data_IF_280954772159
#
_entry.id   IF_280954772159
#
_cell.length_a   1.000
_cell.length_b   1.000
_cell.length_c   1.000
_cell.angle_alpha   90.00
_cell.angle_beta   90.00
_cell.angle_gamma   90.00
#
_symmetry.space_group_name_H-M   'P 1'
#
loop_
_entity.id
_entity.type
_entity.pdbx_description
1 polymer ?
#
# COMPACT_ATOMS: atom_id res chain seq x y z
N UNK A 1 30.75 -36.35 -23.12
CA UNK A 1 29.87 -37.06 -22.34
C UNK A 1 30.29 -36.32 -21.28
N UNK A 2 29.51 -35.51 -20.41
CA UNK A 2 28.15 -35.39 -20.79
C UNK A 2 27.67 -34.19 -19.85
N UNK A 3 27.13 -32.98 -20.03
CA UNK A 3 26.37 -32.03 -19.70
C UNK A 3 25.09 -32.27 -18.38
N UNK A 4 24.91 -31.49 -17.19
CA UNK A 4 24.16 -31.97 -16.46
C UNK A 4 24.05 -30.80 -15.77
N UNK A 5 23.66 -29.34 -15.74
CA UNK A 5 22.47 -29.09 -16.14
C UNK A 5 21.53 -28.82 -14.76
N UNK A 6 22.10 -27.39 -13.67
CA UNK A 6 21.50 -26.77 -12.55
C UNK A 6 20.05 -26.37 -13.57
N UNK A 7 18.98 -26.63 -13.13
CA UNK A 7 17.49 -25.80 -13.28
C UNK A 7 17.35 -24.68 -12.94
N UNK A 8 17.49 -23.36 -12.78
CA UNK A 8 16.84 -21.99 -12.62
C UNK A 8 15.56 -22.48 -13.30
N UNK A 9 14.79 -22.16 -12.20
CA UNK A 9 13.02 -22.20 -12.54
C UNK A 9 12.99 -20.50 -11.50
N UNK A 10 12.24 -20.32 -12.79
CA UNK A 10 12.77 -18.59 -12.65
C UNK A 10 11.29 -17.97 -12.83
N UNK A 11 10.50 -17.54 -11.51
CA UNK A 11 9.11 -17.62 -11.15
C UNK A 11 9.37 -15.97 -11.50
N UNK A 12 8.92 -15.26 -13.00
CA UNK A 12 8.39 -14.06 -13.09
C UNK A 12 7.09 -13.51 -12.43
N UNK A 13 7.36 -12.20 -11.73
CA UNK A 13 5.79 -11.50 -10.95
C UNK A 13 5.39 -10.91 -12.09
N UNK A 14 4.23 -11.19 -12.30
CA UNK A 14 3.28 -10.51 -13.56
C UNK A 14 3.03 -9.46 -13.01
N UNK A 15 3.56 -8.32 -13.91
CA UNK A 15 2.38 -6.73 -13.74
C UNK A 15 1.22 -6.42 -12.93
N UNK A 16 1.30 -5.54 -11.86
CA UNK A 16 -0.11 -4.53 -11.57
C UNK A 16 -0.03 -3.65 -12.06
N UNK A 17 -1.11 -2.96 -13.09
CA UNK A 17 -0.74 -1.48 -13.42
C UNK A 17 -0.47 -0.54 -12.39
N UNK A 18 0.38 0.97 -13.68
CA UNK A 18 0.88 1.98 -12.33
C UNK A 18 -0.41 3.29 -12.40
N UNK A 19 -0.76 3.20 -11.15
CA UNK A 19 -0.89 4.44 -10.29
C UNK A 19 -1.06 5.90 -11.30
N UNK A 20 -1.70 6.45 -12.05
CA UNK A 20 -1.56 7.58 -13.04
C UNK A 20 -0.90 8.96 -12.38
N UNK A 21 -1.33 9.42 -11.07
CA UNK A 21 -0.96 10.15 -10.28
C UNK A 21 0.78 10.51 -9.92
N UNK A 22 1.41 9.41 -10.19
CA UNK A 22 2.63 9.24 -9.54
C UNK A 22 3.64 9.71 -10.95
N UNK A 23 3.19 9.57 -12.35
CA UNK A 23 4.23 9.38 -13.35
C UNK A 23 4.67 11.22 -13.36
N UNK A 24 3.93 12.09 -13.42
CA UNK A 24 4.48 13.33 -13.81
C UNK A 24 5.14 14.28 -12.84
N UNK A 25 5.78 13.80 -11.73
CA UNK A 25 7.19 14.39 -10.85
C UNK A 25 8.02 13.95 -11.29
N UNK A 26 8.33 12.56 -11.74
CA UNK A 26 9.65 11.73 -11.70
C UNK A 26 10.54 12.44 -13.18
N UNK A 27 10.15 12.48 -13.98
CA UNK A 27 10.23 12.92 -15.18
C UNK A 27 11.35 14.34 -15.62
N UNK A 28 11.51 15.09 -14.90
CA UNK A 28 12.07 16.63 -14.84
C UNK A 28 13.32 16.73 -13.84
N UNK A 29 13.18 16.60 -13.11
CA UNK A 29 13.72 16.72 -11.98
C UNK A 29 15.25 16.60 -12.12
N UNK A 30 16.27 17.06 -13.19
CA UNK A 30 17.51 16.96 -12.86
C UNK A 30 18.13 17.41 -11.41
N UNK A 31 18.39 16.31 -10.33
CA UNK A 31 18.87 16.30 -9.36
C UNK A 31 19.80 17.01 -9.23
N UNK A 32 20.06 18.62 -8.98
CA UNK A 32 20.74 19.95 -8.21
C UNK A 32 19.89 19.66 -6.51
N UNK A 33 20.28 18.83 -5.81
CA UNK A 33 20.44 19.04 -4.49
C UNK A 33 21.06 19.68 -4.30
N UNK A 34 21.26 20.59 -3.84
CA UNK A 34 22.38 21.43 -2.89
C UNK A 34 22.11 21.29 -1.55
N UNK A 35 22.91 20.28 -0.68
CA UNK A 35 23.09 19.61 0.41
C UNK A 35 23.67 20.75 1.12
N UNK A 36 22.67 22.06 1.85
CA UNK A 36 23.19 22.93 2.38
C UNK A 36 23.82 22.42 3.89
N UNK A 37 24.46 22.56 4.47
CA UNK A 37 24.81 22.07 6.12
C UNK A 37 24.12 23.24 6.83
N UNK A 38 23.65 22.81 7.54
CA UNK A 38 23.50 23.50 9.16
C UNK A 38 24.37 24.43 9.65
N UNK A 39 23.69 25.46 9.84
CA UNK A 39 24.05 25.91 11.30
C UNK A 39 22.63 27.45 11.77
N UNK A 40 22.56 27.95 12.79
CA UNK A 40 21.76 27.48 13.99
C UNK A 40 20.70 28.64 14.08
N UNK A 41 19.42 28.25 15.04
CA UNK A 41 18.74 29.06 16.12
C UNK A 41 18.60 30.48 15.78
N UNK A 42 17.52 30.92 15.57
CA UNK A 42 16.85 32.02 15.81
C UNK A 42 15.08 32.77 14.96
N UNK A 43 14.29 32.76 16.24
CA UNK A 43 13.24 33.48 15.96
C UNK A 43 13.24 35.00 15.02
N UNK A 44 11.78 34.74 14.21
CA UNK A 44 11.72 36.45 13.71
C UNK A 44 11.19 36.14 12.28
N UNK A 45 9.40 36.54 12.12
CA UNK A 45 9.45 36.76 10.89
C UNK A 45 9.35 37.96 10.22
N UNK A 46 9.63 37.53 8.92
CA UNK A 46 9.47 39.29 8.15
C UNK A 46 9.25 38.17 6.40
N UNK A 47 8.16 38.50 5.77
CA UNK A 47 7.64 38.86 4.65
C UNK A 47 8.80 39.92 3.60
N UNK A 48 9.97 39.63 2.86
CA UNK A 48 10.16 40.03 2.28
C UNK A 48 10.22 39.73 0.61
N UNK A 49 9.51 40.28 -0.02
CA UNK A 49 9.74 40.37 -1.44
C UNK A 49 10.90 40.51 -2.04
N UNK A 50 11.73 40.09 -3.05
CA UNK A 50 12.58 40.52 -3.69
C UNK A 50 12.58 40.51 -5.23
N UNK A 51 12.72 41.26 -5.84
CA UNK A 51 12.33 42.21 -7.00
C UNK A 51 13.80 41.42 -7.85
N UNK A 52 13.28 40.11 -8.28
CA UNK A 52 13.79 39.21 -9.40
C UNK A 52 13.03 38.25 -9.65
N UNK A 53 12.24 37.93 -10.30
CA UNK A 53 11.25 36.65 -11.43
C UNK A 53 11.88 35.59 -11.02
N UNK A 54 12.34 35.00 -10.33
CA UNK A 54 12.46 33.64 -9.99
C UNK A 54 11.35 32.93 -9.08
N UNK A 55 10.59 32.27 -9.97
CA UNK A 55 9.36 31.51 -9.74
C UNK A 55 9.86 30.73 -8.60
N UNK A 56 9.65 31.03 -7.23
CA UNK A 56 10.01 30.21 -6.09
C UNK A 56 9.23 29.11 -5.90
N UNK A 57 9.32 27.87 -7.24
CA UNK A 57 8.63 26.49 -6.54
C UNK A 57 8.72 26.04 -5.03
N UNK A 58 7.11 25.99 -4.80
CA UNK A 58 7.28 25.66 -3.48
C UNK A 58 8.25 24.21 -3.29
N UNK A 59 8.84 24.73 -2.08
CA UNK A 59 10.16 23.48 -1.94
C UNK A 59 9.36 22.07 -1.79
N UNK A 60 9.82 21.24 -2.75
CA UNK A 60 9.16 20.08 -2.67
C UNK A 60 9.56 18.86 -1.11
N UNK A 61 8.76 18.98 -0.45
CA UNK A 61 8.97 18.22 0.97
C UNK A 61 8.31 17.11 0.50
N UNK A 62 9.46 16.12 0.17
CA UNK A 62 9.57 14.55 0.76
C UNK A 62 8.60 14.28 1.26
N UNK A 63 7.52 13.54 1.23
CA UNK A 63 6.48 13.24 2.23
C UNK A 63 7.29 11.87 3.17
N UNK A 64 6.89 12.68 4.38
CA UNK A 64 7.20 12.08 5.18
C UNK A 64 6.19 10.91 5.80
N UNK A 65 6.03 9.87 6.08
CA UNK A 65 5.54 8.46 6.32
C UNK A 65 6.10 7.90 8.18
N UNK A 66 5.05 7.68 8.51
CA UNK A 66 5.05 6.63 9.55
C UNK A 66 5.15 5.70 9.52
N UNK A 67 6.32 5.04 8.90
CA UNK A 67 6.24 3.72 8.56
C UNK A 67 5.96 2.88 9.27
N UNK A 68 4.70 2.20 9.37
CA UNK A 68 4.37 1.13 10.53
C UNK A 68 3.46 -0.04 9.51
N UNK A 69 3.10 -1.23 10.13
CA UNK A 69 2.40 -2.08 9.56
C UNK A 69 1.09 -1.49 9.01
N UNK A 70 0.47 -0.62 9.05
CA UNK A 70 -0.78 -0.22 8.30
C UNK A 70 -0.42 0.62 7.35
N UNK A 71 0.68 0.87 7.35
CA UNK A 71 1.12 2.13 6.20
C UNK A 71 2.29 1.56 5.15
N UNK A 72 2.62 0.19 5.68
CA UNK A 72 3.75 -0.37 4.88
C UNK A 72 3.62 -0.39 3.47
N UNK A 73 2.21 -0.91 2.93
CA UNK A 73 2.19 -0.85 1.34
C UNK A 73 2.28 0.06 0.39
N UNK A 74 1.69 1.27 1.31
CA UNK A 74 1.46 2.63 0.80
C UNK A 74 3.37 2.65 0.45
N UNK A 75 3.63 2.84 2.11
CA UNK A 75 5.09 3.53 2.03
C UNK A 75 6.05 3.01 0.99
N UNK A 76 6.04 0.96 0.93
CA UNK A 76 6.37 0.64 -0.35
C UNK A 76 6.45 0.50 -1.77
N UNK A 77 4.91 0.50 -1.59
CA UNK A 77 4.72 1.70 -3.16
C UNK A 77 5.13 2.54 -3.74
N UNK A 78 5.33 3.63 -2.81
CA UNK A 78 6.35 4.43 -3.06
C UNK A 78 7.74 4.41 -3.30
N UNK A 79 8.18 4.17 -2.36
CA UNK A 79 9.63 3.92 -2.37
C UNK A 79 10.53 3.00 -2.96
N UNK A 80 9.51 1.90 -3.62
CA UNK A 80 10.16 0.56 -4.63
C UNK A 80 10.76 1.01 -5.89
N UNK A 81 10.23 2.34 -6.39
CA UNK A 81 10.89 2.31 -7.77
C UNK A 81 12.10 3.11 -6.78
N UNK A 82 12.19 4.22 -6.44
CA UNK A 82 13.97 4.32 -6.02
C UNK A 82 14.89 3.25 -5.62
N UNK A 83 14.34 2.13 -4.63
CA UNK A 83 15.12 0.92 -4.22
C UNK A 83 15.48 0.08 -5.37
N UNK A 84 14.94 0.18 -6.59
CA UNK A 84 14.96 -0.74 -7.20
C UNK A 84 15.83 0.46 -8.64
N UNK A 85 15.73 1.68 -8.71
CA UNK A 85 17.32 2.46 -9.36
C UNK A 85 18.37 1.88 -9.35
N UNK A 86 18.89 2.10 -10.30
CA UNK A 86 20.26 1.64 -10.21
C UNK A 86 21.21 2.86 -10.93
N UNK A 87 20.60 4.00 -11.24
CA UNK A 87 21.63 5.12 -11.21
C UNK A 87 21.33 6.14 -9.85
N UNK A 88 20.76 5.48 -8.44
CA UNK A 88 21.07 6.37 -7.38
C UNK A 88 22.17 5.23 -6.78
N UNK A 89 23.01 6.06 -6.11
CA UNK A 89 23.91 4.93 -5.57
C UNK A 89 22.89 4.41 -3.50
N UNK A 90 23.35 3.76 -3.78
CA UNK A 90 22.96 3.16 -1.91
C UNK A 90 23.32 4.19 -1.22
N UNK A 91 23.79 5.02 -1.37
CA UNK A 91 24.00 6.43 0.17
C UNK A 91 22.99 7.18 0.04
N UNK A 92 22.96 7.45 -1.59
CA UNK A 92 21.81 8.94 -1.84
C UNK A 92 20.46 8.04 -1.47
N UNK A 93 20.38 7.09 -1.35
CA UNK A 93 19.04 6.31 -1.67
C UNK A 93 18.96 6.10 0.38
N UNK A 94 19.94 6.00 0.90
CA UNK A 94 20.00 5.67 2.48
C UNK A 94 19.26 7.34 2.82
N UNK A 95 19.81 8.18 2.23
CA UNK A 95 19.63 9.69 2.64
C UNK A 95 18.17 9.93 2.52
N UNK A 96 17.72 9.46 1.08
CA UNK A 96 16.14 9.82 1.15
C UNK A 96 15.32 8.78 1.78
N UNK A 97 15.48 7.98 2.39
CA UNK A 97 14.91 6.63 3.35
C UNK A 97 15.09 7.42 4.10
N UNK A 98 15.99 8.06 5.04
CA UNK A 98 15.96 8.56 6.08
C UNK A 98 15.01 10.22 6.12
N UNK A 99 14.94 10.51 5.24
CA UNK A 99 14.15 11.97 4.33
C UNK A 99 12.95 11.58 4.47
N UNK A 100 12.42 10.47 4.23
CA UNK A 100 10.83 10.05 4.03
C UNK A 100 10.97 9.05 5.28
N UNK A 101 11.63 8.70 6.61
CA UNK A 101 10.48 8.31 7.48
C UNK A 101 10.67 9.66 8.30
N UNK A 102 9.75 9.68 9.39
CA UNK A 102 8.99 10.50 9.74
C UNK A 102 9.50 10.38 11.70
N UNK A 103 9.86 11.46 11.69
CA UNK A 103 10.62 11.57 13.01
C UNK A 103 10.29 11.26 14.24
N UNK A 104 10.70 10.97 15.21
CA UNK A 104 10.02 10.14 16.22
C UNK A 104 9.71 9.01 16.09
N UNK A 105 9.55 7.88 15.29
CA UNK A 105 8.89 6.86 15.22
C UNK A 105 9.57 5.82 14.63
N UNK A 106 9.20 4.72 15.58
CA UNK A 106 10.08 3.47 15.43
C UNK A 106 10.92 3.19 14.36
N UNK A 107 10.48 3.32 13.34
CA UNK A 107 10.99 2.92 11.74
C UNK A 107 12.41 4.43 11.81
N UNK A 108 12.62 5.55 12.30
CA UNK A 108 12.84 6.24 12.21
C UNK A 108 14.21 5.90 13.09
N UNK A 109 13.91 5.63 14.71
CA UNK A 109 14.68 5.13 15.35
C UNK A 109 15.68 3.81 15.06
N UNK A 110 14.85 2.98 13.86
CA UNK A 110 15.96 1.96 13.67
C UNK A 110 16.49 2.00 12.59
N UNK A 111 15.87 3.39 11.36
CA UNK A 111 17.07 4.05 10.66
C UNK A 111 18.57 4.33 11.44
N UNK A 112 17.90 5.40 12.02
CA UNK A 112 19.51 5.68 12.84
C UNK A 112 20.20 4.90 14.12
N UNK A 113 19.79 3.98 14.01
CA UNK A 113 20.95 3.08 14.30
C UNK A 113 21.92 2.48 13.67
N UNK A 114 21.53 2.79 12.18
CA UNK A 114 22.85 2.88 10.92
C UNK A 114 23.69 3.69 10.97
N UNK A 115 24.93 3.46 10.63
CA UNK A 115 25.90 4.69 9.59
C UNK A 115 24.79 4.70 8.75
N UNK A 116 24.97 6.14 8.19
CA UNK A 116 23.87 6.26 6.32
C UNK A 116 25.35 5.72 5.78
N UNK A 117 25.50 4.92 5.37
CA UNK A 117 26.78 3.93 4.17
C UNK A 117 25.93 3.40 3.24
N UNK A 118 26.46 3.17 1.88
CA UNK A 118 26.22 2.06 1.15
C UNK A 118 26.09 1.32 1.51
N UNK A 119 27.29 0.53 2.60
CA UNK A 119 27.47 -0.95 3.15
C UNK A 119 25.89 -1.10 3.91
N UNK A 120 25.56 0.03 4.50
CA UNK A 120 24.17 -0.23 5.47
C UNK A 120 23.06 -0.16 5.20
N UNK A 121 23.18 0.49 3.89
CA UNK A 121 21.56 0.97 3.31
C UNK A 121 21.17 -0.77 3.16
N UNK A 122 21.35 -1.79 2.34
CA UNK A 122 20.52 -3.01 2.54
C UNK A 122 20.50 -3.73 4.03
N UNK A 123 21.43 -3.48 4.90
CA UNK A 123 21.10 -4.27 6.27
C UNK A 123 19.78 -3.58 7.11
N UNK A 124 19.77 -1.97 6.80
CA UNK A 124 18.28 -1.14 7.17
C UNK A 124 17.55 -1.41 6.35
N UNK A 125 17.41 -1.44 5.22
CA UNK A 125 16.24 -1.61 4.34
C UNK A 125 15.90 -3.42 5.28
N UNK A 126 16.35 -4.69 4.53
CA UNK A 126 16.14 -5.56 5.09
C UNK A 126 15.41 -5.69 6.57
N UNK A 127 15.89 -4.88 7.32
CA UNK A 127 15.31 -4.94 8.80
C UNK A 127 13.72 -4.15 9.34
N UNK A 128 13.85 -2.57 7.96
CA UNK A 128 12.30 -2.73 8.22
C UNK A 128 11.57 -3.13 7.25
N UNK A 129 11.89 -4.33 6.27
CA UNK A 129 10.97 -4.67 5.58
C UNK A 129 10.44 -6.07 6.68
N UNK A 130 11.80 -6.39 7.36
CA UNK A 130 11.83 -7.65 8.25
C UNK A 130 10.88 -7.10 10.02
N UNK A 131 10.35 -5.71 9.89
CA UNK A 131 9.81 -5.35 11.36
C UNK A 131 8.44 -5.36 11.04
N UNK A 132 8.22 -4.12 9.62
CA UNK A 132 7.30 -3.98 9.19
C UNK A 132 6.35 -4.13 7.91
N UNK A 133 7.01 -4.95 7.22
CA UNK A 133 6.67 -5.71 5.85
C UNK A 133 6.60 -6.92 5.44
N UNK A 134 6.44 -7.60 6.71
CA UNK A 134 5.95 -9.13 7.21
C UNK A 134 4.61 -9.53 6.10
N UNK A 135 4.56 -10.40 4.98
CA UNK A 135 3.29 -10.51 4.53
C UNK A 135 2.21 -11.13 5.05
N UNK A 136 2.52 -11.91 5.75
CA UNK A 136 1.92 -12.56 7.19
C UNK A 136 1.58 -11.66 8.14
N UNK A 137 1.80 -10.74 8.74
CA UNK A 137 1.22 -10.34 9.57
C UNK A 137 0.22 -8.77 8.69
N UNK A 138 1.08 -8.72 7.63
CA UNK A 138 -0.50 -7.87 6.72
C UNK A 138 -0.94 -8.36 6.79
N UNK A 139 -1.05 -9.79 6.26
CA UNK A 139 -2.10 -10.24 5.77
C UNK A 139 -3.26 -10.57 7.31
N UNK A 140 -2.96 -10.60 8.19
CA UNK A 140 -3.76 -11.14 9.45
C UNK A 140 -3.99 -9.80 10.19
N UNK A 141 -3.25 -8.03 9.91
CA UNK A 141 -3.89 -7.05 10.66
C UNK A 141 -5.08 -6.85 9.40
N UNK A 142 -4.89 -6.76 7.93
CA UNK A 142 -6.22 -6.32 7.13
C UNK A 142 -7.14 -7.39 7.10
N UNK A 143 -7.40 -9.11 7.56
CA UNK A 143 -8.54 -9.71 8.00
C UNK A 143 -8.71 -9.27 9.24
N UNK A 144 -7.98 -9.00 9.75
CA UNK A 144 -8.61 -8.54 11.59
C UNK A 144 -9.45 -7.09 11.79
N UNK A 145 -8.95 -6.24 10.65
CA UNK A 145 -9.78 -5.42 10.03
C UNK A 145 -11.09 -5.30 9.93
N UNK A 146 -11.09 -6.46 8.80
CA UNK A 146 -12.15 -6.96 7.84
C UNK A 146 -13.33 -7.67 9.06
N UNK A 147 -12.71 -8.65 10.00
CA UNK A 147 -13.63 -9.02 11.12
C UNK A 147 -14.36 -7.83 11.84
N UNK A 148 -13.49 -6.74 12.18
CA UNK A 148 -13.90 -5.10 13.06
C UNK A 148 -14.54 -5.20 12.57
N UNK A 149 -15.22 -4.43 11.39
CA UNK A 149 -16.01 -3.99 9.87
C UNK A 149 -17.36 -5.13 10.12
N UNK A 150 -16.83 -6.51 10.34
CA UNK A 150 -18.46 -7.36 10.66
C UNK A 150 -19.12 -7.00 11.86
N UNK A 151 -17.82 -6.69 12.92
CA UNK A 151 -18.56 -7.07 14.29
C UNK A 151 -19.12 -5.44 14.70
N UNK A 152 -19.10 -4.30 13.85
CA UNK A 152 -18.86 -2.64 13.94
C UNK A 152 -21.08 -2.53 13.69
N UNK A 153 -20.86 -3.46 12.39
CA UNK A 153 -22.11 -3.58 11.38
C UNK A 153 -23.27 -4.40 12.34
N UNK A 154 -22.79 -5.65 12.82
CA UNK A 154 -23.56 -6.56 13.58
C UNK A 154 -23.90 -6.12 14.89
N UNK A 155 -23.59 -5.41 15.57
CA UNK A 155 -23.24 -4.55 17.26
C UNK A 155 -24.41 -3.43 16.99
N UNK A 156 -25.17 -3.20 15.28
CA UNK A 156 -26.12 -2.12 15.41
C UNK A 156 -25.68 -0.08 16.09
N UNK A 157 -25.11 -0.15 16.82
CA UNK A 157 -24.76 0.84 17.97
C UNK A 157 -23.80 2.10 16.82
N UNK A 158 -23.00 1.51 15.50
CA UNK A 158 -22.01 2.27 14.90
C UNK A 158 -22.04 2.30 13.82
N UNK A 159 -23.28 2.10 13.09
CA UNK A 159 -23.65 1.59 11.68
C UNK A 159 -23.01 2.67 10.66
N UNK A 160 -22.21 2.31 9.88
CA UNK A 160 -21.54 3.05 9.09
C UNK A 160 -22.63 3.07 7.77
N UNK A 161 -22.59 4.18 7.10
CA UNK A 161 -22.97 5.14 6.27
C UNK A 161 -22.81 3.35 5.00
N UNK A 162 -23.48 3.29 3.86
CA UNK A 162 -23.15 2.15 2.44
C UNK A 162 -21.75 3.21 2.07
N UNK A 163 -21.97 3.73 1.63
CA UNK A 163 -20.78 4.95 1.31
C UNK A 163 -19.55 4.39 2.41
N UNK A 164 -18.85 4.53 2.86
CA UNK A 164 -18.33 4.39 4.50
C UNK A 164 -17.87 2.93 4.18
N UNK A 165 -18.74 1.98 4.57
CA UNK A 165 -18.30 0.41 4.86
C UNK A 165 -17.89 0.07 3.19
N UNK A 166 -18.74 0.52 2.22
CA UNK A 166 -17.85 -0.13 0.72
C UNK A 166 -16.57 0.59 0.70
N UNK A 167 -16.43 2.04 0.96
CA UNK A 167 -15.01 2.17 0.62
C UNK A 167 -13.89 1.63 1.86
N UNK A 168 -14.31 1.05 3.25
CA UNK A 168 -13.50 0.59 3.68
C UNK A 168 -13.39 -0.95 3.58
N UNK A 169 -14.33 -1.61 2.94
CA UNK A 169 -13.89 -3.02 2.56
C UNK A 169 -13.26 -3.06 1.43
N UNK A 170 -13.30 -2.09 0.30
CA UNK A 170 -12.01 -1.87 -0.49
C UNK A 170 -11.42 -1.46 -0.46
N UNK A 171 -11.05 -0.58 0.58
CA UNK A 171 -9.65 -0.62 1.39
C UNK A 171 -8.85 -1.86 1.68
N UNK A 172 -9.75 -2.68 2.39
CA UNK A 172 -9.23 -4.01 2.47
C UNK A 172 -8.69 -5.09 1.80
N UNK A 173 -9.83 -5.02 0.83
CA UNK A 173 -9.47 -6.05 -0.40
C UNK A 173 -8.59 -5.78 -1.33
N UNK A 174 -8.19 -4.56 -1.60
CA UNK A 174 -6.88 -4.02 -2.65
C UNK A 174 -6.06 -4.06 -1.65
N UNK A 175 -5.98 -4.36 -0.31
CA UNK A 175 -4.62 -4.31 0.62
C UNK A 175 -3.93 -5.83 0.43
N UNK A 176 -5.21 -6.09 0.33
CA UNK A 176 -5.15 -8.00 0.54
C UNK A 176 -4.94 -8.75 -0.97
N UNK A 177 -5.15 -7.94 -1.78
CA UNK A 177 -4.82 -8.31 -3.29
C UNK A 177 -3.62 -7.37 -3.31
N UNK A 178 -3.06 -6.85 -3.35
CA UNK A 178 -1.78 -6.72 -3.00
C UNK A 178 -0.87 -7.62 -2.58
N UNK A 179 -1.04 -8.03 -1.62
CA UNK A 179 -0.36 -9.36 -0.95
C UNK A 179 -0.43 -10.12 -1.43
N UNK A 180 -1.16 -10.50 -2.20
CA UNK A 180 -1.30 -11.55 -3.17
C UNK A 180 -2.29 -13.07 -2.58
N UNK A 181 -3.18 -12.72 -1.50
CA UNK A 181 -4.58 -13.08 -0.68
C UNK A 181 -5.60 -13.49 -1.61
N UNK A 182 -6.06 -12.60 -3.09
CA UNK A 182 -6.52 -12.84 -3.94
C UNK A 182 -6.95 -14.55 -4.72
N UNK A 183 -5.69 -15.11 -4.52
CA UNK A 183 -6.12 -16.49 -4.71
C UNK A 183 -7.27 -17.04 -4.73
N UNK A 184 -7.78 -17.95 -5.61
CA UNK A 184 -9.08 -18.60 -5.86
C UNK A 184 -9.13 -19.67 -4.15
N UNK A 185 -8.19 -19.51 -3.68
CA UNK A 185 -8.07 -20.04 -1.81
C UNK A 185 -8.94 -19.71 -1.16
N UNK A 186 -8.34 -18.04 -1.12
CA UNK A 186 -8.72 -17.75 0.02
C UNK A 186 -10.39 -16.19 -0.22
N UNK A 187 -10.55 -16.67 -1.67
CA UNK A 187 -11.85 -16.23 -2.19
C UNK A 187 -13.32 -16.33 -1.60
N UNK A 188 -13.29 -17.60 -1.25
CA UNK A 188 -14.62 -18.19 -0.38
C UNK A 188 -14.45 -17.55 0.61
N UNK A 189 -13.52 -17.42 1.44
CA UNK A 189 -13.45 -17.09 3.37
C UNK A 189 -13.67 -15.13 2.80
N UNK A 190 -12.70 -14.83 1.71
CA UNK A 190 -12.97 -13.63 1.75
C UNK A 190 -14.36 -12.77 1.31
N UNK A 191 -15.13 -13.77 0.16
CA UNK A 191 -16.48 -13.49 0.29
C UNK A 191 -17.35 -13.32 0.86
N UNK A 192 -17.03 -14.83 2.03
CA UNK A 192 -17.79 -14.86 3.34
C UNK A 192 -18.08 -13.11 4.38
N UNK A 193 -17.06 -13.21 4.76
CA UNK A 193 -16.79 -11.84 5.53
C UNK A 193 -17.65 -10.70 5.10
N UNK A 194 -17.64 -10.42 3.26
CA UNK A 194 -17.97 -9.15 3.14
C UNK A 194 -19.40 -9.29 2.68
N UNK A 195 -19.85 -11.05 2.92
CA UNK A 195 -21.33 -10.62 2.57
C UNK A 195 -21.93 -10.15 4.42
N UNK A 196 -21.00 -10.53 5.39
CA UNK A 196 -21.20 -10.87 6.24
C UNK A 196 -20.97 -9.59 7.23
N UNK A 197 -20.65 -8.31 6.29
CA UNK A 197 -20.92 -7.12 6.33
C UNK A 197 -21.89 -6.09 6.25
N UNK A 198 -22.72 -6.76 5.39
CA UNK A 198 -23.80 -5.69 4.49
C UNK A 198 -25.23 -5.70 5.49
N UNK A 199 -25.81 -4.84 5.20
CA UNK A 199 -27.00 -4.55 5.94
C UNK A 199 -28.01 -5.80 5.15
N UNK A 200 -28.99 -6.19 6.29
CA UNK A 200 -30.03 -7.65 5.71
C UNK A 200 -31.08 -6.99 4.36
N UNK A 201 -31.03 -5.81 3.94
CA UNK A 201 -32.00 -5.45 2.92
C UNK A 201 -30.99 -5.85 1.56
N UNK A 202 -29.38 -5.10 1.72
CA UNK A 202 -28.85 -5.35 0.84
C UNK A 202 -28.32 -6.77 0.30
N UNK A 203 -27.68 -7.84 0.98
CA UNK A 203 -27.60 -8.92 1.20
C UNK A 203 -28.94 -9.36 0.69
N UNK A 204 -29.75 -9.73 1.04
CA UNK A 204 -31.34 -9.89 0.33
C UNK A 204 -31.46 -10.00 -1.17
N UNK A 205 -30.69 -8.31 -1.32
CA UNK A 205 -30.64 -8.06 -2.76
C UNK A 205 -30.01 -8.61 -3.85
N UNK A 206 -29.08 -8.88 -2.94
CA UNK A 206 -27.44 -9.72 -3.59
C UNK A 206 -27.46 -11.13 -3.55
N UNK A 207 -28.39 -11.37 -3.09
CA UNK A 207 -29.05 -13.02 -2.86
C UNK A 207 -29.84 -13.21 -4.05
N UNK A 208 -30.93 -12.51 -3.93
CA UNK A 208 -31.65 -12.58 -5.31
C UNK A 208 -31.17 -12.34 -6.57
N UNK A 209 -29.98 -11.68 -6.55
CA UNK A 209 -29.19 -11.90 -8.10
C UNK A 209 -28.74 -12.71 -8.70
N UNK A 210 -27.89 -13.49 -7.25
CA UNK A 210 -27.39 -14.50 -6.97
C UNK A 210 -28.23 -15.92 -7.76
N UNK A 211 -29.44 -15.61 -7.17
CA UNK A 211 -30.44 -16.70 -7.80
C UNK A 211 -30.89 -16.52 -9.34
N UNK A 212 -31.06 -15.40 -9.15
CA UNK A 212 -31.59 -15.35 -10.71
C UNK A 212 -30.36 -14.88 -11.92
N UNK A 213 -29.27 -15.11 -11.24
CA UNK A 213 -27.96 -15.52 -12.55
C UNK A 213 -27.62 -17.35 -12.56
N UNK A 214 -28.40 -17.72 -11.82
CA UNK A 214 -28.02 -18.80 -11.70
C UNK A 214 -28.72 -20.00 -12.97
N UNK A 215 -28.76 -19.16 -13.74
CA UNK A 215 -29.22 -20.45 -14.65
C UNK A 215 -28.36 -20.91 -15.74
N UNK A 216 -28.10 -22.50 -15.61
CA UNK A 216 -27.53 -23.15 -16.34
C UNK A 216 -26.39 -24.12 -16.15
N UNK A 217 -25.72 -23.51 -15.04
CA UNK A 217 -24.39 -24.22 -15.32
C UNK A 217 -23.98 -24.68 -13.83
N UNK A 218 -24.01 -26.27 -13.57
CA UNK A 218 -24.00 -26.35 -12.05
C UNK A 218 -22.65 -26.75 -11.25
N UNK A 219 -22.37 -25.53 -11.93
CA UNK A 219 -20.51 -25.91 -11.06
C UNK A 219 -20.50 -23.88 -10.32
N UNK A 220 -21.33 -23.18 -10.87
CA UNK A 220 -20.64 -21.93 -9.89
C UNK A 220 -20.60 -21.47 -8.58
N UNK A 221 -20.34 -22.50 -7.44
CA UNK A 221 -20.06 -22.61 -6.65
C UNK A 221 -18.33 -22.11 -6.24
N UNK A 222 -17.91 -22.27 -7.41
CA UNK A 222 -16.22 -22.64 -7.31
C UNK A 222 -15.54 -21.83 -7.77
N UNK A 223 -16.01 -20.34 -8.34
CA UNK A 223 -15.45 -19.36 -8.75
C UNK A 223 -15.17 -18.18 -8.07
N UNK A 224 -14.59 -18.57 -6.83
CA UNK A 224 -14.92 -17.52 -5.59
C UNK A 224 -14.30 -16.19 -6.18
N UNK A 225 -13.35 -16.26 -7.04
CA UNK A 225 -12.36 -14.92 -7.43
C UNK A 225 -13.70 -14.19 -8.44
N UNK A 226 -14.19 -14.75 -9.61
CA UNK A 226 -15.58 -14.17 -10.00
C UNK A 226 -16.51 -13.95 -8.81
N UNK A 227 -16.64 -14.52 -7.82
CA UNK A 227 -18.16 -14.27 -6.77
C UNK A 227 -17.49 -12.71 -6.09
N UNK A 228 -16.35 -12.82 -5.31
CA UNK A 228 -16.06 -11.05 -5.16
C UNK A 228 -15.74 -10.05 -5.86
N UNK A 229 -15.65 -10.06 -7.65
CA UNK A 229 -15.86 -9.48 -8.63
C UNK A 229 -16.86 -8.63 -8.54
N UNK A 230 -17.95 -10.26 -8.69
CA UNK A 230 -19.38 -9.42 -8.78
C UNK A 230 -20.53 -8.91 -7.72
N UNK A 231 -19.72 -9.18 -6.49
CA UNK A 231 -20.16 -7.97 -5.27
C UNK A 231 -19.12 -6.79 -5.13
N UNK A 232 -18.72 -6.09 -5.66
CA UNK A 232 -17.85 -5.29 -5.82
C UNK A 232 -18.15 -4.34 -6.29
N UNK A 233 -19.08 -5.26 -7.77
CA UNK A 233 -19.46 -4.29 -9.10
C UNK A 233 -20.99 -4.05 -8.22
N UNK A 234 -21.88 -4.93 -7.76
CA UNK A 234 -23.21 -5.05 -6.97
C UNK A 234 -22.92 -3.28 -6.07
N UNK A 235 -22.05 -3.71 -4.69
CA UNK A 235 -21.59 -2.88 -4.31
C UNK A 235 -21.34 -0.90 -4.92
N UNK A 236 -20.87 -0.97 -6.34
CA UNK A 236 -20.76 0.25 -6.77
C UNK A 236 -22.05 0.72 -7.28
N UNK A 237 -23.09 0.12 -7.54
CA UNK A 237 -24.31 -0.02 -8.18
C UNK A 237 -25.00 1.28 -7.12
N UNK A 238 -25.45 0.82 -5.88
CA UNK A 238 -26.03 1.40 -4.68
C UNK A 238 -25.22 2.60 -4.39
#
# INVERSE_FOLDING_TARGET
>A
MEEKRCSKSQRRAKESHPCSQCDKTIGRVGLNIVVNSLPPTGAGSSLSVSEKGVLKLPKLELRKFDIQPRTWISFWACFRKIHERTDIDAEDKFQLLLLTAQEGTAARQLLDSFPPSSENYEKAISQLKSRFGRPELLIELYVRELLNLVLTQASGKNTLSLSQLHDRLETQLLALESLGVTSEKYACMLSLLVESCLPDLLLREWERLRISDGGDDGNSFLDAGTHIAKLREFLRRE
#
